data_IF_170977950629
#
_entry.id   IF_170977950629
#
_cell.length_a   1.000
_cell.length_b   1.000
_cell.length_c   1.000
_cell.angle_alpha   90.00
_cell.angle_beta   90.00
_cell.angle_gamma   90.00
#
_symmetry.space_group_name_H-M   'P 1'
#
loop_
_entity.id
_entity.type
_entity.pdbx_description
1 polymer ?
#
# COMPACT_ATOMS: atom_id res chain seq x y z
N UNK A 1 -28.11 -22.64 5.24
CA UNK A 1 -26.77 -22.75 4.65
C UNK A 1 -25.89 -21.59 5.44
N UNK A 2 -24.83 -22.08 6.47
CA UNK A 2 -23.89 -22.03 7.26
C UNK A 2 -23.70 -20.12 7.00
N UNK A 3 -24.16 -19.08 7.87
CA UNK A 3 -22.64 -18.06 7.47
C UNK A 3 -21.09 -18.35 7.80
N UNK A 4 -20.52 -18.12 6.85
CA UNK A 4 -19.05 -17.92 7.37
C UNK A 4 -18.23 -17.07 6.90
N UNK A 5 -17.74 -16.24 8.04
CA UNK A 5 -17.38 -14.88 7.78
C UNK A 5 -16.20 -14.53 7.83
N UNK A 6 -15.52 -14.58 6.66
CA UNK A 6 -14.12 -14.89 6.46
C UNK A 6 -13.33 -13.34 6.39
N UNK A 7 -12.21 -13.41 7.62
CA UNK A 7 -11.55 -12.11 7.99
C UNK A 7 -10.46 -12.12 7.05
N UNK A 8 -10.63 -10.73 6.44
CA UNK A 8 -9.20 -10.65 5.14
C UNK A 8 -8.27 -9.67 6.38
N UNK A 9 -7.32 -9.87 6.69
CA UNK A 9 -5.82 -9.07 7.27
C UNK A 9 -5.09 -7.85 5.88
N UNK A 10 -5.29 -7.12 5.88
CA UNK A 10 -5.31 -5.95 4.88
C UNK A 10 -3.82 -5.61 5.48
N UNK A 11 -3.27 -6.08 6.52
CA UNK A 11 -1.73 -5.79 6.66
C UNK A 11 -0.72 -7.02 6.25
N UNK A 12 -1.21 -7.65 6.01
CA UNK A 12 -0.31 -8.97 5.35
C UNK A 12 0.71 -8.94 4.92
N UNK A 13 0.89 -7.73 3.51
CA UNK A 13 0.67 -7.92 2.29
C UNK A 13 0.78 -9.44 1.31
N UNK A 14 -0.21 -9.92 1.54
CA UNK A 14 -0.80 -11.51 0.58
C UNK A 14 -1.57 -10.64 0.04
N UNK A 15 -1.42 -11.28 -1.63
CA UNK A 15 -2.13 -10.86 -2.68
C UNK A 15 -4.17 -10.96 -2.27
N UNK A 16 -4.47 -9.87 -3.36
CA UNK A 16 -5.94 -9.75 -2.73
C UNK A 16 -6.69 -9.93 -4.33
N UNK A 17 -7.68 -10.21 -4.31
CA UNK A 17 -8.21 -10.21 -5.57
C UNK A 17 -9.64 -9.45 -5.51
N UNK A 18 -10.04 -8.99 -6.12
CA UNK A 18 -11.42 -8.16 -6.28
C UNK A 18 -11.76 -8.27 -7.37
N UNK A 19 -13.64 -8.48 -7.48
CA UNK A 19 -14.26 -8.46 -8.74
C UNK A 19 -15.47 -7.48 -8.26
N UNK A 20 -15.58 -6.91 -9.47
CA UNK A 20 -16.31 -5.55 -10.06
C UNK A 20 -17.55 -6.12 -10.93
N UNK A 21 -18.66 -6.07 -10.89
CA UNK A 21 -19.10 -6.65 -11.88
C UNK A 21 -20.74 -5.77 -11.94
N UNK A 22 -21.18 -4.91 -12.78
CA UNK A 22 -21.70 -4.24 -13.09
C UNK A 22 -23.10 -4.94 -13.81
N UNK A 23 -23.94 -4.99 -13.50
CA UNK A 23 -25.31 -5.85 -14.37
C UNK A 23 -26.68 -4.64 -14.20
N UNK A 24 -26.94 -4.23 -15.61
CA UNK A 24 -28.06 -2.83 -15.23
C UNK A 24 -27.51 -1.81 -14.82
N UNK A 25 -28.25 -1.64 -13.51
CA UNK A 25 -28.07 -0.63 -12.83
C UNK A 25 -27.36 -1.11 -11.26
N UNK A 26 -26.89 -2.04 -11.22
CA UNK A 26 -26.35 -2.86 -9.69
C UNK A 26 -25.12 -2.77 -9.79
N UNK A 27 -24.21 -2.04 -9.23
CA UNK A 27 -23.04 -2.86 -8.78
C UNK A 27 -22.20 -3.33 -7.62
N UNK A 28 -21.71 -4.57 -7.74
CA UNK A 28 -22.03 -5.53 -6.60
C UNK A 28 -19.76 -5.67 -6.70
N UNK A 29 -19.36 -5.79 -5.54
CA UNK A 29 -18.33 -5.58 -5.04
C UNK A 29 -17.64 -6.79 -4.50
N UNK A 30 -16.90 -7.71 -4.75
CA UNK A 30 -16.61 -8.63 -4.00
C UNK A 30 -14.96 -8.68 -4.42
N UNK A 31 -14.50 -9.77 -2.60
CA UNK A 31 -12.83 -9.43 -2.60
C UNK A 31 -12.74 -11.02 -1.57
N UNK A 32 -11.42 -11.44 -2.22
CA UNK A 32 -11.23 -12.74 -1.30
C UNK A 32 -9.34 -12.57 -1.49
N UNK A 33 -8.86 -13.45 -0.91
CA UNK A 33 -7.31 -13.53 -1.14
C UNK A 33 -7.27 -14.18 -2.34
N UNK A 34 -6.41 -14.14 -3.06
CA UNK A 34 -6.10 -14.57 -4.26
C UNK A 34 -6.24 -16.06 -4.73
N UNK A 35 -6.22 -17.29 -4.06
CA UNK A 35 -6.50 -18.39 -4.47
C UNK A 35 -7.98 -18.96 -3.54
N UNK A 36 -8.12 -17.83 -3.32
CA UNK A 36 -9.83 -18.08 -2.56
C UNK A 36 -10.76 -17.65 -4.09
N UNK A 37 -11.68 -18.61 -4.32
CA UNK A 37 -12.90 -18.70 -5.36
C UNK A 37 -13.87 -17.31 -4.70
N UNK A 38 -14.49 -16.78 -5.92
CA UNK A 38 -15.17 -15.74 -5.71
C UNK A 38 -16.18 -15.80 -4.68
N UNK A 39 -16.38 -15.26 -3.87
CA UNK A 39 -17.88 -15.51 -2.41
C UNK A 39 -19.20 -15.63 -3.32
N UNK A 40 -19.82 -15.97 -2.93
CA UNK A 40 -21.50 -15.72 -3.97
C UNK A 40 -22.23 -14.95 -3.47
N UNK A 41 -21.73 -14.00 -2.17
CA UNK A 41 -22.16 -13.08 -1.76
C UNK A 41 -21.52 -12.09 -1.74
N UNK A 42 -21.68 -10.85 -2.46
CA UNK A 42 -21.00 -9.50 -2.67
C UNK A 42 -20.62 -8.98 -1.33
N UNK A 43 -19.73 -8.10 -1.38
CA UNK A 43 -18.99 -7.31 -0.05
C UNK A 43 -20.10 -5.85 -0.21
N UNK A 44 -20.17 -5.73 -1.22
CA UNK A 44 -20.82 -4.10 -1.33
C UNK A 44 -22.05 -4.72 -2.44
N UNK A 45 -23.05 -4.25 -2.55
CA UNK A 45 -24.04 -3.91 -3.06
C UNK A 45 -24.80 -2.73 -3.36
N UNK A 46 -24.58 -2.28 -4.85
CA UNK A 46 -25.29 -0.77 -4.65
C UNK A 46 -26.23 -0.65 -5.89
N UNK A 47 -27.46 0.32 -6.22
CA UNK A 47 -27.94 0.06 -7.08
C UNK A 47 -27.18 1.77 -7.60
N UNK A 48 -26.82 1.74 -8.68
CA UNK A 48 -26.31 3.15 -9.21
C UNK A 48 -26.19 2.96 -10.43
N UNK A 49 -27.19 4.29 -11.25
CA UNK A 49 -27.20 4.50 -12.68
C UNK A 49 -26.16 5.21 -13.67
N UNK A 50 -25.44 4.47 -14.36
CA UNK A 50 -24.33 5.31 -14.60
C UNK A 50 -24.53 6.20 -15.82
N UNK A 51 -25.71 6.26 -16.53
CA UNK A 51 -26.49 7.76 -16.82
C UNK A 51 -26.63 8.41 -16.35
N UNK A 52 -27.42 8.75 -14.79
CA UNK A 52 -27.53 9.48 -14.53
C UNK A 52 -26.46 9.84 -13.72
N UNK A 53 -25.17 9.71 -13.23
CA UNK A 53 -24.21 9.79 -12.78
C UNK A 53 -22.94 9.87 -13.55
N UNK A 54 -22.91 10.11 -15.10
CA UNK A 54 -21.96 10.78 -16.05
C UNK A 54 -23.18 10.92 -17.28
N UNK A 55 -24.20 12.59 -17.02
CA UNK A 55 -24.51 12.79 -18.02
C UNK A 55 -24.26 12.79 -18.83
N UNK A 56 -24.71 12.67 -20.21
CA UNK A 56 -23.78 13.25 -21.42
C UNK A 56 -22.39 12.83 -21.93
N UNK A 57 -22.09 11.69 -21.06
CA UNK A 57 -20.73 11.40 -21.37
C UNK A 57 -20.69 10.02 -22.46
N UNK A 58 -19.99 10.21 -23.54
CA UNK A 58 -20.08 9.37 -24.54
C UNK A 58 -18.76 8.09 -24.28
N UNK A 59 -17.63 8.26 -23.58
CA UNK A 59 -17.11 7.90 -23.28
C UNK A 59 -16.41 7.80 -22.11
N UNK A 60 -16.36 6.93 -21.06
CA UNK A 60 -15.69 6.19 -19.88
C UNK A 60 -14.51 5.59 -19.97
N UNK A 61 -13.43 6.07 -18.96
CA UNK A 61 -12.32 5.50 -18.29
C UNK A 61 -12.11 4.86 -17.49
N UNK A 62 -11.67 3.25 -17.08
CA UNK A 62 -11.54 3.28 -15.87
C UNK A 62 -10.04 2.56 -16.22
N UNK A 63 -9.74 2.57 -14.09
CA UNK A 63 -8.53 2.46 -14.00
C UNK A 63 -8.80 2.66 -12.43
N UNK A 64 -7.15 2.40 -11.87
CA UNK A 64 -6.92 2.62 -10.37
C UNK A 64 -6.20 3.92 -9.98
N UNK A 65 -6.77 4.31 -8.86
CA UNK A 65 -5.96 5.39 -8.39
C UNK A 65 -5.88 4.97 -6.83
N UNK A 66 -4.26 5.58 -6.39
CA UNK A 66 -4.10 5.07 -4.84
C UNK A 66 -3.28 6.00 -4.47
N UNK A 67 -3.47 5.84 -3.16
CA UNK A 67 -2.60 7.04 -1.91
C UNK A 67 -2.48 6.68 -0.87
N UNK A 68 -1.11 7.44 -0.30
CA UNK A 68 -0.61 6.68 0.88
C UNK A 68 -1.02 7.62 1.99
N UNK A 69 -1.51 7.31 2.63
CA UNK A 69 -1.95 8.04 4.12
C UNK A 69 -0.98 8.11 5.24
N UNK A 70 -1.26 8.20 6.29
CA UNK A 70 -0.30 8.23 7.78
C UNK A 70 0.42 6.90 8.13
N UNK A 71 0.02 5.94 7.36
CA UNK A 71 0.73 4.96 6.98
C UNK A 71 1.39 4.55 5.59
N UNK A 72 2.79 4.54 5.55
CA UNK A 72 3.58 3.97 3.93
C UNK A 72 3.41 3.10 3.93
N UNK A 73 2.51 2.42 2.60
CA UNK A 73 1.99 1.53 1.60
C UNK A 73 2.37 1.48 0.44
N UNK A 74 3.56 0.61 0.17
CA UNK A 74 3.12 0.07 -1.61
C UNK A 74 1.71 -0.38 -1.73
N UNK A 75 1.46 0.30 -2.87
CA UNK A 75 0.29 -0.49 -3.70
C UNK A 75 0.47 -1.08 -4.89
N UNK A 76 0.43 -2.11 -5.23
CA UNK A 76 0.59 -2.92 -6.47
C UNK A 76 -0.50 -3.32 -7.19
N UNK A 77 -0.71 -3.02 -8.63
CA UNK A 77 -1.64 -4.00 -8.96
C UNK A 77 -0.68 -5.49 -9.61
N UNK A 78 -1.23 -6.29 -9.38
CA UNK A 78 -0.30 -7.23 -9.87
C UNK A 78 -0.90 -8.41 -11.48
N UNK A 79 -1.93 -7.74 -11.50
CA UNK A 79 -2.71 -8.04 -12.91
C UNK A 79 -4.07 -7.53 -12.78
N UNK A 80 -5.06 -7.42 -13.91
CA UNK A 80 -6.09 -7.24 -13.91
C UNK A 80 -6.93 -7.50 -15.20
N UNK A 81 -8.26 -7.88 -15.47
CA UNK A 81 -8.63 -7.67 -16.76
C UNK A 81 -10.07 -7.37 -16.69
N UNK A 82 -10.33 -6.48 -17.54
CA UNK A 82 -11.67 -5.66 -18.20
C UNK A 82 -12.53 -5.91 -19.39
N UNK A 83 -13.79 -6.23 -19.36
CA UNK A 83 -14.47 -6.46 -20.69
C UNK A 83 -16.15 -5.68 -20.13
N UNK A 84 -16.80 -4.88 -21.13
CA UNK A 84 -17.71 -4.33 -20.96
C UNK A 84 -18.99 -5.59 -21.66
N UNK A 85 -18.37 -6.77 -21.82
CA UNK A 85 -19.69 -7.84 -22.93
C UNK A 85 -19.62 -8.94 -21.51
N UNK A 86 -21.15 -9.20 -21.55
CA UNK A 86 -21.71 -10.08 -20.62
C UNK A 86 -20.66 -11.38 -21.06
N UNK A 87 -19.82 -12.07 -20.36
CA UNK A 87 -19.74 -13.28 -20.77
C UNK A 87 -18.00 -13.60 -21.10
N UNK A 88 -17.61 -12.30 -21.82
CA UNK A 88 -16.01 -12.12 -22.07
C UNK A 88 -15.10 -12.01 -21.79
N UNK A 89 -14.85 -12.15 -20.36
CA UNK A 89 -14.09 -11.74 -19.37
C UNK A 89 -12.86 -12.81 -19.34
N UNK A 90 -11.68 -12.65 -20.00
CA UNK A 90 -11.01 -13.65 -20.05
C UNK A 90 -10.92 -13.90 -18.15
N UNK A 91 -10.38 -15.28 -17.65
CA UNK A 91 -9.96 -14.81 -15.94
C UNK A 91 -8.90 -14.73 -16.22
N UNK A 92 -8.34 -13.93 -15.40
CA UNK A 92 -6.89 -13.78 -14.98
C UNK A 92 -6.39 -15.04 -14.24
N UNK A 93 -4.97 -15.00 -15.20
CA UNK A 93 -4.45 -16.77 -15.30
C UNK A 93 -3.67 -16.05 -13.44
N UNK A 94 -4.16 -16.98 -12.71
CA UNK A 94 -3.07 -16.47 -11.16
C UNK A 94 -1.75 -17.14 -10.83
N UNK A 95 -1.89 -18.31 -11.84
CA UNK A 95 -0.41 -18.70 -11.79
C UNK A 95 0.62 -18.04 -12.63
N UNK A 96 0.17 -17.52 -13.13
CA UNK A 96 1.36 -16.63 -14.52
C UNK A 96 1.58 -14.81 -13.53
N UNK A 97 0.72 -14.45 -12.34
CA UNK A 97 0.96 -13.41 -11.61
C UNK A 97 2.17 -13.44 -11.45
N UNK A 98 3.12 -11.95 -11.55
CA UNK A 98 4.42 -11.87 -10.69
C UNK A 98 4.09 -11.47 -9.06
N UNK A 99 5.39 -12.06 -8.56
CA UNK A 99 5.31 -11.84 -7.10
C UNK A 99 5.50 -10.34 -6.54
N UNK A 100 4.27 -10.39 -5.67
CA UNK A 100 4.74 -8.34 -5.19
C UNK A 100 6.17 -8.50 -4.38
N UNK A 101 6.88 -7.66 -5.23
CA UNK A 101 8.23 -7.20 -3.95
C UNK A 101 8.20 -6.79 -2.84
N UNK A 102 8.22 -7.85 -1.83
CA UNK A 102 8.34 -7.62 -0.29
C UNK A 102 9.54 -6.78 0.17
N UNK A 103 9.25 -5.44 0.45
CA UNK A 103 9.95 -4.85 0.79
C UNK A 103 11.28 -5.41 2.36
N UNK A 104 12.33 -6.01 1.81
CA UNK A 104 13.30 -6.31 2.55
C UNK A 104 13.02 -5.90 3.72
N UNK A 105 12.86 -5.89 5.11
CA UNK A 105 13.32 -4.85 6.49
C UNK A 105 14.79 -4.86 6.23
N UNK A 106 14.95 -3.83 5.50
CA UNK A 106 16.01 -3.15 5.56
C UNK A 106 16.79 -2.54 7.18
N UNK A 107 18.08 -3.24 7.83
CA UNK A 107 18.42 -3.07 8.75
C UNK A 107 18.41 -0.83 9.51
N UNK A 108 17.88 0.08 8.43
CA UNK A 108 18.10 1.23 8.00
C UNK A 108 18.19 1.88 9.16
N UNK A 109 16.73 1.94 9.97
CA UNK A 109 16.01 2.18 11.58
C UNK A 109 17.11 2.17 12.40
N UNK A 110 17.99 1.06 12.23
CA UNK A 110 18.84 0.78 13.62
C UNK A 110 20.44 1.92 12.99
N UNK A 111 20.72 1.75 12.22
CA UNK A 111 21.79 2.50 11.62
C UNK A 111 21.48 3.72 12.08
N UNK A 112 20.01 4.76 11.13
CA UNK A 112 19.92 5.59 11.58
C UNK A 112 19.47 6.29 12.61
N UNK A 113 19.26 5.33 13.83
CA UNK A 113 19.01 5.78 14.81
C UNK A 113 20.43 5.86 15.75
N UNK A 114 21.19 4.92 15.32
CA UNK A 114 22.53 4.94 15.98
C UNK A 114 23.72 6.41 15.33
N UNK A 115 23.09 6.82 14.35
CA UNK A 115 23.34 8.20 13.77
C UNK A 115 23.37 9.44 14.51
N UNK A 116 21.91 9.34 14.85
CA UNK A 116 21.51 10.61 15.52
C UNK A 116 21.92 10.31 16.74
N UNK A 117 22.67 9.47 17.70
CA UNK A 117 22.89 9.48 18.89
C UNK A 117 24.19 9.65 19.23
N UNK A 118 24.96 8.75 18.09
CA UNK A 118 26.89 8.99 18.46
C UNK A 118 27.15 10.89 17.48
N UNK A 119 26.35 10.96 15.91
CA UNK A 119 26.66 12.50 15.97
C UNK A 119 27.11 13.64 17.29
N UNK A 120 25.98 13.78 18.46
CA UNK A 120 25.99 14.59 18.67
C UNK A 120 27.09 14.88 19.79
N UNK A 121 27.02 13.52 20.33
CA UNK A 121 27.99 13.06 21.46
C UNK A 121 29.71 13.24 20.39
N UNK A 122 29.99 13.05 19.47
CA UNK A 122 31.12 13.46 18.56
C UNK A 122 31.27 14.82 18.68
N UNK A 123 30.32 15.76 18.03
CA UNK A 123 30.20 17.03 18.22
C UNK A 123 30.53 17.32 19.42
N UNK A 124 29.61 17.38 20.47
CA UNK A 124 29.97 17.74 21.91
C UNK A 124 31.67 17.35 22.57
N UNK A 125 31.89 15.97 21.96
CA UNK A 125 33.17 16.14 22.67
C UNK A 125 34.28 17.07 21.84
N UNK A 126 34.35 17.27 20.22
CA UNK A 126 34.94 17.92 20.03
C UNK A 126 35.27 19.30 20.72
N UNK A 127 34.02 20.35 20.59
CA UNK A 127 33.62 21.00 21.40
C UNK A 127 34.77 21.23 22.40
N UNK A 128 34.76 20.29 23.48
CA UNK A 128 35.08 20.51 24.98
C UNK A 128 36.46 20.27 24.91
N UNK A 129 37.16 19.18 24.25
CA UNK A 129 38.41 19.22 23.94
C UNK A 129 39.16 20.67 23.08
N UNK A 130 38.34 21.59 22.37
CA UNK A 130 38.75 23.23 21.73
C UNK A 130 38.97 23.59 23.07
N UNK A 131 37.60 24.21 23.52
CA UNK A 131 37.50 24.63 24.90
C UNK A 131 38.63 24.70 26.01
N UNK A 132 38.92 23.51 26.55
CA UNK A 132 39.76 23.24 27.41
C UNK A 132 41.28 22.68 26.71
N UNK A 133 41.35 22.91 25.62
CA UNK A 133 42.65 23.18 24.86
C UNK A 133 42.93 24.77 24.82
N UNK A 134 41.87 25.55 24.55
CA UNK A 134 42.17 26.96 24.66
C UNK A 134 42.09 27.71 26.22
N UNK A 135 41.68 27.03 27.58
CA UNK A 135 41.52 26.80 28.55
C UNK A 135 42.85 27.13 29.17
N UNK A 136 43.61 25.60 28.26
CA UNK A 136 45.28 25.68 29.09
C UNK A 136 46.45 26.11 28.47
N UNK A 137 45.65 26.58 27.60
CA UNK A 137 46.94 27.29 26.18
C UNK A 137 46.87 29.30 27.68
N UNK A 138 45.30 29.38 27.79
CA UNK A 138 45.73 30.69 28.59
C UNK A 138 46.33 30.51 29.98
N UNK A 139 46.21 29.39 30.80
CA UNK A 139 46.83 29.02 32.06
C UNK A 139 47.97 29.03 32.02
N UNK A 140 48.65 28.21 30.87
CA UNK A 140 50.39 28.71 30.70
C UNK A 140 51.21 29.91 30.25
N UNK A 141 50.17 31.31 30.11
CA UNK A 141 50.13 32.49 29.91
C UNK A 141 50.17 33.34 31.03
N UNK A 142 49.98 32.95 32.10
CA UNK A 142 49.74 33.92 33.52
C UNK A 142 50.72 33.23 33.83
#
# INVERSE_FOLDING_TARGET
>A
MKRKNESINLLSGKPIQVWVDYEVTMLNVSMAPLEVKKPSRPLLSQHINLTEVFPNSSRLFVGFSASTGAAVSDQYIVGWSFSTERGSLERLNISKLPQVPHPKKTPHKKLHKLFIIVLPFCLAFVVLSVFAGVYLLKMSKC
#
